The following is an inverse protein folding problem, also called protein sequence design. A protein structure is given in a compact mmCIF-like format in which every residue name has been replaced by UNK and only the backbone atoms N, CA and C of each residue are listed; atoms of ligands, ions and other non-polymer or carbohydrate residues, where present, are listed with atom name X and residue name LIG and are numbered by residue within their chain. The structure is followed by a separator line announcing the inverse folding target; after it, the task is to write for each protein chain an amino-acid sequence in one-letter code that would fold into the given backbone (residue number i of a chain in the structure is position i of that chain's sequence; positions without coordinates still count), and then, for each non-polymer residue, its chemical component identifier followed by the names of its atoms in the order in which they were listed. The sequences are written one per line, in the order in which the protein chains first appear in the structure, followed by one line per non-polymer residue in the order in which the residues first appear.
data_IF_040347287008
#
_entry.id   IF_040347287008
#
_cell.length_a   1.000
_cell.length_b   1.000
_cell.length_c   1.000
_cell.angle_alpha   90.00
_cell.angle_beta   90.00
_cell.angle_gamma   90.00
#
_symmetry.space_group_name_H-M   'P 1'
#
loop_
_entity.id
_entity.type
_entity.pdbx_description
1 polymer ?
#
# COMPACT_ATOMS: atom_id res chain seq x y z
N UNK A 1 11.87 22.11 0.80
CA UNK A 1 10.73 21.13 0.41
C UNK A 1 10.22 21.53 -0.71
N UNK A 2 10.10 20.91 -1.71
CA UNK A 2 9.24 20.88 -2.65
C UNK A 2 7.45 21.03 -2.18
N UNK A 3 6.93 22.00 -2.54
CA UNK A 3 4.95 21.67 -1.97
C UNK A 3 4.19 20.85 -3.19
N UNK A 4 4.93 19.22 -2.93
CA UNK A 4 4.19 17.99 -3.86
C UNK A 4 2.59 18.32 -3.45
N UNK A 5 1.76 18.86 -4.85
CA UNK A 5 0.58 18.29 -5.12
C UNK A 5 -0.16 16.82 -5.37
N UNK A 6 -0.11 16.22 -3.73
CA UNK A 6 -0.74 14.71 -4.26
C UNK A 6 -2.30 15.07 -4.93
N UNK A 7 -3.17 15.37 -4.80
CA UNK A 7 -3.90 15.17 -5.08
C UNK A 7 -4.09 15.47 -7.09
N UNK A 8 -3.07 16.36 -7.54
CA UNK A 8 -2.99 16.37 -9.20
C UNK A 8 -2.32 15.62 -9.20
N UNK A 9 -1.04 14.48 -8.56
CA UNK A 9 -0.66 13.62 -9.16
C UNK A 9 -1.98 12.46 -9.18
N UNK A 10 -2.85 12.55 -8.40
CA UNK A 10 -3.43 10.86 -8.30
C UNK A 10 -4.37 11.57 -9.58
N UNK A 11 -5.18 12.64 -9.29
CA UNK A 11 -5.98 12.59 -10.75
C UNK A 11 -5.40 12.86 -11.71
N UNK A 12 -3.81 13.16 -12.17
CA UNK A 12 -3.51 12.90 -13.36
C UNK A 12 -2.89 11.36 -13.44
N UNK A 13 -2.36 10.66 -12.50
CA UNK A 13 -2.48 9.08 -12.62
C UNK A 13 -3.79 8.34 -13.15
N UNK A 14 -5.16 8.97 -12.75
CA UNK A 14 -6.81 8.70 -12.72
C UNK A 14 -6.93 8.58 -14.32
N UNK A 15 -6.61 9.78 -14.62
CA UNK A 15 -6.98 9.94 -15.98
C UNK A 15 -6.36 9.66 -16.87
N UNK A 16 -4.77 9.60 -16.46
CA UNK A 16 -4.23 8.64 -17.50
C UNK A 16 -4.57 6.87 -17.97
N UNK A 17 -4.80 6.76 -16.73
CA UNK A 17 -5.30 4.94 -16.39
C UNK A 17 -6.55 4.92 -17.21
N UNK A 18 -7.72 6.35 -17.18
CA UNK A 18 -9.03 5.79 -17.90
C UNK A 18 -8.27 6.20 -19.57
N UNK A 19 -7.64 6.53 -19.79
CA UNK A 19 -7.38 6.83 -21.10
C UNK A 19 -6.85 5.28 -22.73
N UNK A 20 -6.63 4.37 -21.58
CA UNK A 20 -5.97 3.34 -21.74
C UNK A 20 -6.73 2.77 -22.74
N UNK A 21 -6.84 2.65 -24.30
CA UNK A 21 -6.90 1.39 -25.16
C UNK A 21 -6.63 0.08 -24.85
N UNK A 22 -7.10 -0.71 -24.40
CA UNK A 22 -7.13 -2.54 -23.89
C UNK A 22 -6.43 -3.37 -24.98
N UNK A 23 -7.24 -2.72 -26.14
CA UNK A 23 -6.49 -3.87 -27.30
C UNK A 23 -5.32 -3.61 -27.71
N UNK A 24 -4.87 -1.86 -27.75
CA UNK A 24 -3.35 -1.38 -27.86
C UNK A 24 -2.25 -1.70 -26.63
N UNK A 25 -2.62 -1.61 -25.75
CA UNK A 25 -1.97 -2.00 -24.49
C UNK A 25 -2.63 -3.04 -23.54
N UNK A 26 -2.62 -4.11 -23.75
CA UNK A 26 -2.87 -4.85 -23.84
C UNK A 26 -2.29 -6.31 -22.44
N UNK A 27 -1.08 -5.69 -22.34
CA UNK A 27 -0.41 -6.34 -21.23
C UNK A 27 0.41 -5.17 -20.19
N UNK A 28 0.99 -5.17 -18.93
CA UNK A 28 0.93 -4.50 -17.61
C UNK A 28 2.08 -3.64 -18.61
N UNK A 29 3.51 -3.99 -19.18
CA UNK A 29 4.52 -3.51 -19.31
C UNK A 29 3.83 -2.14 -20.58
N UNK A 30 3.43 -2.89 -21.42
CA UNK A 30 2.45 -1.61 -22.70
C UNK A 30 1.90 -0.57 -21.70
N UNK A 31 0.55 -1.11 -20.94
CA UNK A 31 0.19 -0.04 -20.15
C UNK A 31 0.65 1.04 -19.17
N UNK A 32 1.77 0.68 -18.63
CA UNK A 32 2.74 1.05 -17.71
C UNK A 32 3.54 2.15 -18.55
N UNK A 33 4.28 2.07 -19.64
CA UNK A 33 5.40 2.59 -20.69
C UNK A 33 4.18 4.16 -21.19
N UNK A 34 2.76 3.26 -21.51
CA UNK A 34 1.82 4.39 -21.76
C UNK A 34 1.26 5.70 -20.98
N UNK A 35 1.01 5.20 -19.39
CA UNK A 35 0.59 6.01 -18.43
C UNK A 35 2.01 6.77 -18.00
N UNK A 36 3.26 6.07 -18.41
CA UNK A 36 4.58 6.97 -18.05
C UNK A 36 4.56 8.06 -19.16
N UNK A 37 4.60 8.04 -20.13
CA UNK A 37 4.99 8.70 -21.37
C UNK A 37 3.27 9.90 -21.16
N UNK A 38 2.39 9.79 -20.64
CA UNK A 38 1.49 10.39 -20.19
C UNK A 38 1.68 11.84 -19.84
N UNK A 39 2.26 10.97 -18.32
CA UNK A 39 2.40 11.75 -17.17
C UNK A 39 4.04 12.53 -17.51
N UNK A 40 5.08 12.49 -18.61
CA UNK A 40 6.50 12.89 -18.91
C UNK A 40 6.24 14.05 -19.58
N UNK A 41 4.98 13.99 -20.80
CA UNK A 41 4.49 14.26 -21.94
C UNK A 41 4.03 15.43 -21.80
N UNK A 42 2.84 15.87 -20.82
CA UNK A 42 1.69 16.10 -20.37
C UNK A 42 1.98 17.51 -20.65
N UNK A 43 1.89 18.03 -21.50
CA UNK A 43 1.74 19.17 -22.28
C UNK A 43 1.38 20.77 -22.01
N UNK A 44 0.13 20.15 -21.03
CA UNK A 44 -0.38 21.68 -19.80
C UNK A 44 -0.01 21.94 -19.07
N UNK A 45 1.55 21.69 -18.79
CA UNK A 45 2.46 22.20 -17.84
C UNK A 45 1.91 21.68 -16.30
N UNK A 46 0.72 21.25 -15.69
CA UNK A 46 -0.40 21.40 -14.74
C UNK A 46 0.94 20.79 -13.36
N UNK A 47 1.66 19.74 -13.97
CA UNK A 47 2.60 19.02 -12.53
C UNK A 47 4.34 19.74 -13.14
N UNK A 48 4.89 20.01 -11.85
CA UNK A 48 5.86 20.86 -11.99
C UNK A 48 6.90 19.16 -11.87
N UNK A 49 8.20 19.86 -12.69
CA UNK A 49 9.11 18.54 -12.54
C UNK A 49 9.25 17.70 -11.39
N UNK A 50 9.39 17.96 -9.81
CA UNK A 50 9.09 17.32 -9.03
C UNK A 50 7.93 16.44 -8.43
N UNK A 51 7.04 16.87 -8.94
CA UNK A 51 5.49 16.18 -9.50
C UNK A 51 5.55 15.27 -10.16
N UNK A 52 5.94 15.38 -11.14
CA UNK A 52 6.37 14.13 -12.10
C UNK A 52 6.83 13.42 -11.82
N UNK A 53 8.05 13.53 -11.25
CA UNK A 53 9.48 12.40 -11.00
C UNK A 53 8.18 11.69 -9.50
N UNK A 54 7.37 12.45 -8.71
CA UNK A 54 6.81 11.72 -7.63
C UNK A 54 5.53 10.69 -8.35
N UNK A 55 4.80 11.36 -9.54
CA UNK A 55 3.83 10.60 -9.83
C UNK A 55 4.52 9.12 -10.48
N UNK A 56 5.81 9.39 -11.01
CA UNK A 56 6.60 8.38 -11.44
C UNK A 56 6.78 6.97 -10.93
N UNK A 57 7.24 7.75 -9.55
CA UNK A 57 7.45 6.94 -8.09
C UNK A 57 6.19 5.47 -7.71
N UNK A 58 5.06 6.80 -7.78
CA UNK A 58 3.80 5.73 -7.50
C UNK A 58 3.70 5.28 -8.67
N UNK A 59 3.66 5.27 -9.63
CA UNK A 59 3.39 4.87 -10.78
C UNK A 59 4.31 3.26 -11.06
N UNK A 60 5.28 3.43 -10.39
CA UNK A 60 6.43 2.14 -10.13
C UNK A 60 6.14 1.18 -9.08
N UNK A 61 6.02 2.01 -7.87
CA UNK A 61 4.86 1.17 -6.90
C UNK A 61 3.65 0.41 -7.53
N UNK A 62 2.73 0.89 -8.10
CA UNK A 62 1.87 0.31 -8.79
C UNK A 62 1.92 -0.51 -9.63
N UNK A 63 2.77 -0.78 -10.53
CA UNK A 63 3.22 -1.40 -11.22
C UNK A 63 4.00 -2.53 -10.62
N UNK A 64 4.89 -2.39 -9.68
CA UNK A 64 5.74 -3.51 -8.87
C UNK A 64 4.27 -4.74 -8.57
N UNK A 65 3.50 -3.60 -7.67
CA UNK A 65 2.63 -4.86 -7.13
C UNK A 65 1.70 -5.29 -8.01
N UNK A 66 1.17 -4.92 -9.34
CA UNK A 66 0.19 -5.45 -10.48
C UNK A 66 1.12 -6.31 -10.64
N UNK A 67 2.63 -6.32 -11.24
CA UNK A 67 3.34 -7.48 -11.60
C UNK A 67 3.36 -8.71 -10.77
N UNK A 68 3.09 -9.00 -9.59
CA UNK A 68 3.27 -9.62 -8.33
C UNK A 68 1.95 -9.79 -8.55
N UNK A 69 1.19 -9.42 -8.49
CA UNK A 69 -0.21 -9.85 -8.16
C UNK A 69 -0.74 -10.64 -9.19
N UNK A 70 -0.85 -10.13 -10.29
CA UNK A 70 -0.99 -10.94 -11.79
C UNK A 70 0.01 -12.30 -12.41
N UNK A 71 1.22 -12.25 -11.51
CA UNK A 71 2.82 -12.80 -11.61
C UNK A 71 2.71 -12.71 -13.01
N UNK A 72 3.08 -11.49 -13.24
CA UNK A 72 3.32 -10.93 -14.90
C UNK A 72 4.70 -10.47 -15.08
N UNK A 73 4.82 -10.54 -16.23
CA UNK A 73 6.57 -9.47 -16.61
C UNK A 73 7.41 -10.17 -16.33
N UNK A 74 9.22 -9.72 -16.55
CA UNK A 74 9.88 -10.15 -16.34
C UNK A 74 10.46 -10.01 -14.84
N UNK A 75 10.47 -11.53 -14.96
CA UNK A 75 11.62 -11.77 -13.18
C UNK A 75 13.18 -11.35 -13.16
N UNK A 76 13.14 -10.61 -11.71
CA UNK A 76 14.69 -10.61 -11.65
C UNK A 76 15.79 -11.49 -11.04
N UNK A 77 16.77 -11.50 -10.74
CA UNK A 77 17.32 -11.84 -9.10
C UNK A 77 17.33 -11.05 -8.44
N UNK A 78 17.26 -10.87 -7.20
CA UNK A 78 17.24 -9.85 -6.08
C UNK A 78 18.63 -9.83 -5.76
N UNK A 79 19.77 -8.63 -5.12
CA UNK A 79 20.81 -8.98 -5.14
C UNK A 79 20.77 -8.97 -3.23
N UNK A 80 19.79 -8.91 -2.88
CA UNK A 80 20.01 -8.82 -1.62
C UNK A 80 20.10 -10.38 -0.86
N UNK A 81 18.53 -11.09 -1.47
CA UNK A 81 18.09 -12.25 -0.88
C UNK A 81 18.23 -13.71 -2.25
N UNK A 82 18.99 -12.96 -3.29
CA UNK A 82 19.16 -14.32 -4.22
C UNK A 82 17.96 -15.07 -4.90
N UNK A 83 16.90 -14.41 -4.31
CA UNK A 83 15.68 -14.92 -5.06
C UNK A 83 15.12 -14.55 -6.39
N UNK A 84 14.70 -15.01 -7.24
CA UNK A 84 13.62 -14.46 -8.32
C UNK A 84 12.40 -13.58 -8.07
N UNK A 85 12.73 -12.33 -8.14
CA UNK A 85 11.36 -11.25 -7.83
C UNK A 85 10.56 -10.78 -8.65
N UNK A 86 9.87 -10.18 -8.61
CA UNK A 86 8.89 -9.65 -10.20
C UNK A 86 8.94 -8.16 -10.03
N UNK A 87 9.09 -7.61 -8.78
CA UNK A 87 9.36 -6.09 -8.22
C UNK A 87 10.27 -5.53 -8.79
N UNK A 88 10.68 -4.54 -9.55
CA UNK A 88 11.97 -3.76 -9.72
C UNK A 88 12.25 -3.14 -9.00
N UNK A 89 11.47 -1.99 -8.04
CA UNK A 89 11.62 -0.80 -7.11
C UNK A 89 12.39 -1.33 -5.83
N UNK A 90 11.64 -3.01 -5.30
CA UNK A 90 11.53 -3.48 -4.11
C UNK A 90 12.15 -5.67 -4.03
N UNK A 91 12.12 -5.68 -3.53
CA UNK A 91 11.94 -7.22 -3.29
C UNK A 91 10.79 -7.59 -2.25
N UNK A 92 9.81 -8.68 -2.81
CA UNK A 92 8.69 -8.93 -2.08
C UNK A 92 9.21 -9.72 -1.29
N UNK A 93 10.06 -10.48 -1.24
CA UNK A 93 10.59 -11.26 -0.32
C UNK A 93 11.66 -10.73 0.63
N UNK A 94 12.47 -9.65 0.15
CA UNK A 94 12.72 -8.88 1.18
C UNK A 94 11.81 -8.74 2.30
N UNK A 95 11.05 -7.97 1.97
CA UNK A 95 10.16 -7.13 2.51
C UNK A 95 9.03 -8.66 3.86
N UNK A 96 9.32 -8.91 3.42
CA UNK A 96 8.35 -10.58 3.89
C UNK A 96 9.16 -11.09 4.85
N UNK A 97 10.85 -11.34 4.99
CA UNK A 97 11.69 -11.59 5.99
C UNK A 97 12.04 -10.46 6.92
N UNK A 98 12.04 -8.91 6.40
CA UNK A 98 12.05 -7.89 7.14
C UNK A 98 10.74 -8.41 8.18
N UNK A 99 9.96 -8.48 7.47
CA UNK A 99 8.68 -8.34 8.38
C UNK A 99 8.60 -9.81 9.51
N UNK A 100 8.77 -10.99 8.96
CA UNK A 100 8.97 -12.47 9.74
C UNK A 100 9.78 -11.74 11.04
N UNK A 101 11.06 -11.26 10.71
CA UNK A 101 12.05 -11.02 11.85
C UNK A 101 11.49 -10.00 13.11
N UNK A 102 10.69 -9.11 12.73
CA UNK A 102 9.62 -8.51 13.51
C UNK A 102 8.11 -8.83 14.28
N UNK A 103 8.42 -10.09 14.01
CA UNK A 103 7.23 -10.97 14.61
C UNK A 103 6.99 -10.75 16.04
N UNK A 104 8.13 -10.49 16.37
CA UNK A 104 8.32 -10.24 18.11
C UNK A 104 8.40 -9.50 18.53
N UNK A 105 8.07 -8.11 17.98
CA UNK A 105 8.13 -6.82 18.45
C UNK A 105 7.21 -6.23 18.83
N UNK A 106 6.14 -7.06 18.58
CA UNK A 106 4.20 -6.50 18.64
C UNK A 106 3.46 -7.64 18.82
N UNK A 107 2.57 -7.04 19.56
CA UNK A 107 1.16 -8.17 19.72
C UNK A 107 0.24 -7.21 19.99
N UNK A 108 -1.04 -7.87 19.51
CA UNK A 108 -2.38 -7.46 20.25
C UNK A 108 -3.08 -7.90 21.00
N UNK A 109 -1.80 -8.77 21.73
CA UNK A 109 -2.64 -9.34 23.20
C UNK A 109 -3.35 -10.35 22.41
N UNK A 110 -3.85 -10.41 21.46
CA UNK A 110 -4.55 -11.64 21.03
C UNK A 110 -4.15 -12.42 19.83
N UNK A 111 -4.17 -14.32 20.20
CA UNK A 111 -3.45 -14.76 19.47
C UNK A 111 -4.05 -14.63 18.06
N UNK A 112 -5.52 -14.70 18.37
CA UNK A 112 -6.49 -15.13 16.52
C UNK A 112 -5.45 -13.96 15.71
N UNK A 113 -5.78 -12.99 16.44
CA UNK A 113 -5.77 -11.64 15.32
C UNK A 113 -3.64 -11.60 15.20
N UNK A 114 -2.97 -11.53 15.87
CA UNK A 114 -1.58 -12.00 15.56
C UNK A 114 -0.88 -12.78 14.83
N UNK A 115 -1.77 -13.93 14.55
CA UNK A 115 -1.81 -14.84 13.67
C UNK A 115 -2.41 -14.81 12.04
N UNK A 116 -3.37 -14.41 12.07
CA UNK A 116 -4.29 -13.63 11.36
C UNK A 116 -3.04 -12.52 10.52
N UNK A 117 -2.70 -11.28 11.00
CA UNK A 117 -1.47 -10.11 10.68
C UNK A 117 -0.44 -10.93 10.23
N UNK A 118 -0.09 -12.38 11.23
CA UNK A 118 1.55 -12.89 10.85
C UNK A 118 1.43 -13.25 9.46
N UNK A 119 -0.07 -13.96 8.91
CA UNK A 119 -0.06 -14.63 7.91
C UNK A 119 -0.05 -13.64 6.84
N UNK A 120 -1.02 -13.13 6.40
CA UNK A 120 -1.14 -12.04 5.64
C UNK A 120 0.44 -10.98 5.34
N UNK A 121 1.21 -10.58 6.54
CA UNK A 121 2.42 -10.27 6.33
C UNK A 121 3.66 -11.56 5.70
N UNK A 122 3.28 -12.59 5.74
CA UNK A 122 4.18 -13.66 5.23
C UNK A 122 3.35 -13.89 3.80
N UNK A 123 2.65 -13.43 3.26
CA UNK A 123 1.91 -13.26 1.52
C UNK A 123 2.38 -11.98 1.05
N UNK A 124 2.53 -10.15 1.98
CA UNK A 124 2.64 -9.44 1.48
C UNK A 124 3.36 -9.43 0.43
N UNK A 125 2.95 -8.45 -0.53
CA UNK A 125 3.14 -8.21 -2.13
C UNK A 125 3.95 -6.69 -1.59
N UNK A 126 3.97 -5.68 -1.45
CA UNK A 126 3.86 -4.30 -1.84
C UNK A 126 3.96 -3.56 -0.31
N UNK A 127 4.34 -2.60 -0.03
CA UNK A 127 4.76 -1.64 1.31
C UNK A 127 3.50 -1.14 1.52
N UNK A 128 3.05 -0.69 0.50
CA UNK A 128 1.21 0.23 1.43
C UNK A 128 0.43 -1.23 0.99
N UNK A 129 0.36 -2.75 1.07
CA UNK A 129 -0.54 -3.49 1.36
C UNK A 129 -0.02 -4.47 2.31
N UNK A 130 0.82 -3.60 3.20
CA UNK A 130 1.15 -4.48 4.39
C UNK A 130 -0.10 -4.14 5.52
N UNK A 131 -0.61 -5.51 6.02
CA UNK A 131 -1.11 -5.29 7.14
C UNK A 131 -0.65 -5.65 8.43
N UNK A 132 -0.90 -4.65 9.44
CA UNK A 132 -0.38 -4.75 10.71
C UNK A 132 -1.28 -4.06 12.11
N UNK A 133 -0.72 -4.98 13.50
CA UNK A 133 -1.35 -4.00 14.82
C UNK A 133 -1.05 -3.05 14.35
N UNK A 134 -2.11 -1.63 14.99
CA UNK A 134 -1.64 -0.26 15.43
C UNK A 134 -1.86 -0.13 16.85
N UNK A 135 -1.32 0.17 17.55
CA UNK A 135 -1.35 0.13 19.15
C UNK A 135 -2.20 1.76 18.98
N UNK A 136 -3.32 1.58 20.10
CA UNK A 136 -3.97 2.75 20.28
C UNK A 136 -3.49 3.71 20.39
N UNK A 137 -2.57 4.32 21.26
CA UNK A 137 -1.90 5.34 21.50
C UNK A 137 -1.01 6.31 20.14
N UNK A 138 -1.04 5.38 19.28
CA UNK A 138 -0.19 6.05 17.92
C UNK A 138 -1.62 6.76 16.91
N UNK A 139 -2.75 6.57 17.25
CA UNK A 139 -4.21 7.29 16.98
C UNK A 139 -4.26 8.44 17.32
N UNK A 140 -4.66 9.50 16.93
CA UNK A 140 -5.12 10.79 17.49
C UNK A 140 -6.14 11.50 17.61
N UNK A 141 -6.92 12.23 17.90
CA UNK A 141 -7.71 13.10 17.48
C UNK A 141 -9.01 12.59 17.08
N UNK A 142 -8.91 11.33 17.98
CA UNK A 142 -10.09 10.33 17.62
C UNK A 142 -11.52 10.86 17.78
N UNK A 143 -12.52 11.05 16.40
CA UNK A 143 -13.35 11.82 16.69
C UNK A 143 -14.57 10.85 15.77
N UNK A 144 -15.87 10.75 16.30
CA UNK A 144 -17.50 10.07 15.95
C UNK A 144 -17.51 10.89 14.47
N UNK A 145 -17.77 9.86 13.48
CA UNK A 145 -17.92 10.00 12.23
C UNK A 145 -19.53 9.58 12.44
N UNK A 146 -19.88 8.65 12.10
CA UNK A 146 -21.47 7.93 11.91
C UNK A 146 -22.03 6.90 12.27
N UNK A 147 -23.04 6.35 12.42
CA UNK A 147 -23.23 4.69 13.27
C UNK A 147 -23.85 4.20 11.72
N UNK A 148 -24.05 3.37 11.11
CA UNK A 148 -24.45 2.67 10.34
C UNK A 148 -24.45 0.66 10.33
N UNK A 149 -25.39 0.18 10.11
CA UNK A 149 -25.68 -1.52 10.38
C UNK A 149 -25.48 -1.28 11.78
N UNK A 150 -24.41 -2.40 12.40
CA UNK A 150 -23.62 -3.11 13.53
C UNK A 150 -22.11 -2.35 13.77
N UNK A 151 -21.95 -1.34 13.22
CA UNK A 151 -20.64 -0.61 13.35
C UNK A 151 -20.98 1.28 13.49
N UNK A 152 -19.65 1.62 14.67
CA UNK A 152 -19.84 3.19 14.24
C UNK A 152 -18.45 3.54 13.74
N UNK A 153 -18.60 4.24 13.04
CA UNK A 153 -17.18 4.97 12.18
C UNK A 153 -16.74 6.39 13.25
N UNK A 154 -15.39 5.94 12.73
CA UNK A 154 -14.64 7.41 13.44
C UNK A 154 -13.65 7.67 12.48
N UNK A 155 -13.42 8.85 12.72
CA UNK A 155 -11.78 9.69 12.38
C UNK A 155 -11.07 9.53 12.84
N UNK A 156 -9.78 9.41 12.46
CA UNK A 156 -7.89 9.43 13.57
C UNK A 156 -6.92 10.04 12.47
N UNK A 157 -6.12 10.67 13.36
CA UNK A 157 -4.69 10.80 12.86
C UNK A 157 -4.01 9.44 13.81
N UNK A 158 -3.45 9.01 12.38
CA UNK A 158 -1.73 7.82 12.33
C UNK A 158 -1.20 8.15 12.27
N UNK A 159 -0.13 8.51 13.82
CA UNK A 159 1.13 9.02 13.56
C UNK A 159 2.00 8.76 12.59
N UNK A 160 2.05 7.46 12.65
CA UNK A 160 3.33 7.31 11.66
C UNK A 160 2.97 6.64 10.40
N UNK A 161 1.54 6.14 10.17
CA UNK A 161 0.93 6.22 9.04
C UNK A 161 1.38 4.63 8.55
N UNK A 162 0.97 4.55 7.16
CA UNK A 162 1.27 3.58 6.32
C UNK A 162 2.70 3.03 5.75
N UNK A 163 2.87 1.90 5.79
CA UNK A 163 3.97 1.30 4.92
C UNK A 163 3.96 2.20 2.98
N UNK A 164 4.89 3.42 3.17
CA UNK A 164 4.76 3.73 1.40
C UNK A 164 5.79 2.73 0.72
N UNK A 165 7.02 2.62 1.50
CA UNK A 165 8.55 2.48 0.52
C UNK A 165 9.33 1.45 1.49
N UNK A 166 10.25 0.73 0.12
CA UNK A 166 11.50 -0.20 1.07
C UNK A 166 12.64 0.76 0.84
N UNK A 167 13.13 0.90 1.84
CA UNK A 167 14.50 1.43 1.38
C UNK A 167 15.29 0.04 1.18
N UNK A 168 16.19 0.01 0.04
CA UNK A 168 17.04 -0.52 -0.30
C UNK A 168 18.27 -0.77 0.31
N UNK A 169 18.57 0.35 1.03
CA UNK A 169 20.08 0.45 1.25
C UNK A 169 20.23 0.49 2.65
N UNK A 170 19.12 0.98 3.29
CA UNK A 170 18.84 0.35 4.99
C UNK A 170 17.85 -1.10 5.26
N UNK A 171 17.50 -1.51 4.53
CA UNK A 171 16.94 -2.76 4.33
C UNK A 171 15.69 -2.88 5.15
N UNK A 172 14.77 -1.57 5.44
CA UNK A 172 14.12 -1.54 5.82
C UNK A 172 12.73 -0.35 4.95
N UNK A 173 11.36 -0.52 6.08
CA UNK A 173 10.05 0.14 5.41
C UNK A 173 10.59 1.40 6.09
N UNK A 174 9.78 2.22 4.94
CA UNK A 174 9.77 4.18 4.90
C UNK A 174 8.17 4.15 5.76
N UNK A 175 7.77 4.85 6.99
CA UNK A 175 6.28 4.97 7.28
C UNK A 175 6.18 6.48 6.22
N UNK A 176 4.78 6.68 6.17
CA UNK A 176 4.06 7.92 5.11
C UNK A 176 4.52 9.09 6.11
N UNK A 177 4.29 8.42 7.29
CA UNK A 177 4.21 9.81 9.20
C UNK A 177 2.52 9.90 8.74
N UNK A 178 2.19 10.94 9.25
CA UNK A 178 1.34 11.26 9.85
C UNK A 178 0.34 10.99 8.86
N UNK A 179 -0.94 10.65 9.02
CA UNK A 179 -2.07 10.03 8.00
C UNK A 179 -3.19 10.41 8.59
N UNK A 180 -4.63 10.40 7.89
CA UNK A 180 -5.66 10.36 8.61
C UNK A 180 -6.45 9.09 8.20
N UNK A 181 -6.81 8.48 8.86
CA UNK A 181 -8.07 7.19 8.79
C UNK A 181 -9.01 7.15 9.13
N UNK A 182 -9.69 6.10 8.73
CA UNK A 182 -10.74 5.47 9.36
C UNK A 182 -10.75 4.94 10.19
N UNK A 183 -11.62 4.88 11.14
CA UNK A 183 -11.71 3.42 12.30
C UNK A 183 -13.23 3.17 12.19
N UNK A 184 -13.33 1.75 11.85
CA UNK A 184 -14.61 1.05 12.07
C UNK A 184 -14.56 -0.13 13.25
N UNK A 185 -15.38 0.61 14.24
CA UNK A 185 -15.70 0.04 15.56
C UNK A 185 -16.46 -1.22 15.31
N UNK A 186 -16.61 -2.23 15.74
CA UNK A 186 -17.05 -3.80 15.65
C UNK A 186 -17.80 -3.89 16.70
N UNK A 187 -19.26 -3.56 17.00
CA UNK A 187 -20.17 -4.07 18.24
C UNK A 187 -19.73 -5.48 18.97
N UNK A 188 -19.65 -5.73 20.05
CA UNK A 188 -19.49 -6.70 20.73
C UNK A 188 -20.16 -7.84 20.38
N UNK A 189 -20.86 -8.08 19.55
CA UNK A 189 -21.84 -9.32 19.17
C UNK A 189 -21.03 -9.95 17.54
N UNK A 190 -20.20 -9.15 17.31
CA UNK A 190 -19.54 -9.47 16.27
C UNK A 190 -17.88 -9.85 16.51
N UNK A 191 -18.17 -9.34 17.50
CA UNK A 191 -15.82 -9.51 18.00
C UNK A 191 -15.77 -11.18 18.74
N UNK A 192 -17.22 -11.58 19.08
CA UNK A 192 -17.23 -13.21 19.27
C UNK A 192 -17.24 -14.44 18.37
N UNK A 193 -18.20 -13.16 17.29
CA UNK A 193 -17.94 -14.36 15.85
C UNK A 193 -16.61 -13.83 14.97
N UNK A 194 -16.69 -15.36 14.50
CA UNK A 194 -15.62 -15.20 13.50
C UNK A 194 -15.84 -14.86 12.28
N UNK A 195 -17.22 -13.90 11.68
CA UNK A 195 -17.52 -12.99 11.11
C UNK A 195 -16.29 -12.10 10.61
N UNK A 196 -16.14 -11.48 12.06
CA UNK A 196 -14.90 -10.35 11.22
C UNK A 196 -13.58 -10.91 10.78
N UNK A 197 -12.92 -11.97 10.88
CA UNK A 197 -12.05 -12.43 9.96
C UNK A 197 -12.85 -11.96 8.55
N UNK A 198 -13.80 -12.83 8.06
CA UNK A 198 -14.01 -12.55 6.60
C UNK A 198 -14.27 -11.39 6.38
N UNK A 199 -14.44 -10.44 7.06
CA UNK A 199 -14.55 -9.07 6.90
C UNK A 199 -12.98 -8.69 6.46
N UNK A 200 -12.38 -8.47 7.10
CA UNK A 200 -10.63 -8.76 6.83
C UNK A 200 -10.37 -8.96 5.80
N UNK A 201 -10.25 -10.28 5.44
CA UNK A 201 -10.17 -11.68 4.20
C UNK A 201 -10.49 -10.70 2.73
N UNK A 202 -11.61 -10.03 3.02
CA UNK A 202 -12.10 -9.31 1.42
C UNK A 202 -11.71 -8.16 1.38
N UNK A 203 -11.45 -7.57 2.36
CA UNK A 203 -10.53 -6.20 2.34
C UNK A 203 -9.32 -6.07 1.54
N UNK A 204 -8.44 -6.83 1.57
CA UNK A 204 -6.88 -7.28 1.31
C UNK A 204 -6.45 -8.53 0.03
#
# INVERSE_FOLDING_TARGET
MANIRYELIFSTLNKSKSLIDLNIHNNLEKKYEYIKQIILNNEEEILTKDEKLEAIKLLNNIFDKDKILYNEGTKRICENCQKECLAITYCEYCIRNYLKENFSNWTSENEDIDDLIRKCQTESYAPNGIIEWIPYNNLRNITYLTKGGYSEIYTADWIDGEYFQWNNQERKLKRFGKQQVILKRLENGESNNRNWFDEVRILT
#
